data_IF_959751732799
#
_entry.id   IF_959751732799
#
_cell.length_a   1.000
_cell.length_b   1.000
_cell.length_c   1.000
_cell.angle_alpha   90.00
_cell.angle_beta   90.00
_cell.angle_gamma   90.00
#
_symmetry.space_group_name_H-M   'P 1'
#
loop_
_entity.id
_entity.type
_entity.pdbx_description
1 polymer ?
#
# COMPACT_ATOMS: atom_id res chain seq x y z
N UNK A 1 52.84 -9.58 -5.34
CA UNK A 1 52.55 -8.56 -4.51
C UNK A 1 51.40 -7.21 -5.39
N UNK A 2 52.02 -6.68 -6.37
CA UNK A 2 51.20 -5.52 -7.30
C UNK A 2 49.56 -6.19 -7.87
N UNK A 3 49.91 -7.42 -8.02
CA UNK A 3 48.84 -7.77 -8.91
C UNK A 3 47.17 -7.56 -8.23
N UNK A 4 47.46 -8.27 -6.89
CA UNK A 4 46.58 -8.49 -5.45
C UNK A 4 46.07 -6.95 -5.33
N UNK A 5 46.87 -6.25 -5.35
CA UNK A 5 46.77 -4.35 -5.09
C UNK A 5 45.66 -4.16 -6.26
N UNK A 6 45.72 -4.38 -7.17
CA UNK A 6 45.33 -4.24 -8.62
C UNK A 6 44.05 -4.62 -8.09
N UNK A 7 43.76 -5.79 -8.38
CA UNK A 7 42.37 -6.72 -7.81
C UNK A 7 41.51 -6.14 -7.02
N UNK A 8 42.55 -5.57 -5.65
CA UNK A 8 41.49 -5.20 -4.19
C UNK A 8 40.79 -3.63 -4.58
N UNK A 9 41.53 -3.12 -5.31
CA UNK A 9 41.17 -1.46 -5.91
C UNK A 9 40.10 -1.79 -6.95
N UNK A 10 40.01 -2.59 -7.84
CA UNK A 10 39.25 -2.94 -9.12
C UNK A 10 38.03 -3.20 -8.05
N UNK A 11 38.24 -3.89 -6.78
CA UNK A 11 36.80 -4.70 -6.16
C UNK A 11 36.26 -3.45 -5.30
N UNK A 12 37.27 -2.18 -5.09
CA UNK A 12 36.54 -1.40 -4.10
C UNK A 12 35.61 -0.48 -5.02
N UNK A 13 36.36 -0.09 -6.01
CA UNK A 13 35.39 0.69 -7.26
C UNK A 13 34.27 0.08 -7.08
N UNK A 14 34.29 -1.06 -7.62
CA UNK A 14 33.13 -1.76 -8.15
C UNK A 14 31.80 -1.38 -6.80
N UNK A 15 32.22 -2.04 -5.33
CA UNK A 15 31.62 -1.66 -4.74
C UNK A 15 30.74 -0.15 -4.59
N UNK A 16 31.92 0.88 -4.46
CA UNK A 16 31.30 2.13 -4.47
C UNK A 16 30.47 2.68 -5.21
N UNK A 17 30.66 1.90 -6.82
CA UNK A 17 29.81 2.10 -8.05
C UNK A 17 28.22 1.72 -7.76
N UNK A 18 28.20 0.54 -7.07
CA UNK A 18 26.83 -0.39 -6.74
C UNK A 18 26.26 0.46 -5.47
N UNK A 19 27.08 1.06 -4.37
CA UNK A 19 26.01 1.47 -3.26
C UNK A 19 25.44 2.62 -4.03
N UNK A 20 24.96 3.36 -5.09
CA UNK A 20 24.06 4.44 -4.82
C UNK A 20 23.33 3.93 -5.67
N UNK A 21 23.08 2.44 -5.90
CA UNK A 21 21.78 2.01 -6.63
C UNK A 21 20.98 1.69 -5.18
N UNK A 22 21.74 1.29 -4.47
CA UNK A 22 20.91 0.99 -2.75
C UNK A 22 20.34 1.95 -2.85
N UNK A 23 19.02 2.44 -3.47
CA UNK A 23 18.21 3.78 -2.54
C UNK A 23 17.70 2.74 -1.20
N UNK A 24 17.74 3.37 0.27
CA UNK A 24 17.48 3.07 0.74
C UNK A 24 16.17 3.39 0.93
N UNK A 25 14.98 2.56 1.08
CA UNK A 25 13.44 2.85 1.10
C UNK A 25 13.47 3.43 2.56
N UNK A 26 13.71 4.92 2.22
CA UNK A 26 13.29 5.32 3.38
C UNK A 26 11.53 5.24 3.52
N UNK A 27 11.13 4.08 4.83
CA UNK A 27 9.66 4.54 4.68
C UNK A 27 9.24 6.19 5.63
N UNK A 28 8.85 6.79 4.67
CA UNK A 28 8.29 7.93 5.17
C UNK A 28 8.11 7.63 6.66
N UNK A 29 8.10 8.71 7.36
CA UNK A 29 8.04 8.97 8.54
C UNK A 29 6.26 9.54 8.72
N UNK A 30 5.76 9.32 9.28
CA UNK A 30 4.00 9.53 9.54
C UNK A 30 4.51 11.10 10.39
N UNK A 31 4.28 11.95 9.69
CA UNK A 31 4.30 13.42 10.65
C UNK A 31 2.98 13.40 11.48
N UNK A 32 3.61 14.02 12.52
CA UNK A 32 2.45 14.14 13.94
C UNK A 32 1.34 14.68 13.49
N UNK A 33 1.22 15.59 12.03
CA UNK A 33 -0.16 15.99 11.85
C UNK A 33 -1.03 15.30 10.84
N UNK A 34 -0.46 13.69 10.44
CA UNK A 34 -1.48 13.49 10.07
C UNK A 34 -2.10 12.53 11.12
N UNK A 35 -1.64 12.64 12.40
CA UNK A 35 -2.20 12.01 13.54
C UNK A 35 -3.30 12.87 14.45
N UNK A 36 -3.66 14.09 13.49
CA UNK A 36 -4.69 14.57 13.95
C UNK A 36 -5.84 15.58 12.80
N UNK A 37 -5.64 14.49 11.81
CA UNK A 37 -6.28 14.98 10.61
C UNK A 37 -6.97 13.63 10.56
N UNK A 38 -8.67 13.94 10.48
CA UNK A 38 -9.86 13.00 10.20
C UNK A 38 -9.07 12.05 9.24
N UNK A 39 -8.71 10.84 9.43
CA UNK A 39 -8.55 9.70 8.76
C UNK A 39 -9.24 9.08 7.67
N UNK A 40 -10.47 10.27 6.79
CA UNK A 40 -11.45 10.09 6.08
C UNK A 40 -10.14 10.42 4.86
N UNK A 41 -8.86 9.59 4.64
CA UNK A 41 -8.05 9.51 3.94
C UNK A 41 -8.36 9.87 2.25
N UNK A 42 -8.33 10.08 1.79
CA UNK A 42 -8.08 10.28 -0.22
C UNK A 42 -9.84 9.70 -0.60
N UNK A 43 -10.32 9.61 0.18
CA UNK A 43 -11.59 8.98 -0.29
C UNK A 43 -12.24 10.54 -1.46
N UNK A 44 -12.32 10.69 -2.12
CA UNK A 44 -13.04 12.01 -3.05
C UNK A 44 -13.97 12.18 -3.02
N UNK A 45 -15.10 12.07 -1.98
CA UNK A 45 -16.46 12.03 -1.33
C UNK A 45 -16.73 12.73 0.01
N UNK A 46 -17.63 13.34 0.39
CA UNK A 46 -18.19 13.66 1.32
C UNK A 46 -18.21 12.55 1.93
N UNK A 47 -17.97 11.51 2.33
CA UNK A 47 -18.63 10.44 3.14
C UNK A 47 -19.47 10.86 4.46
N UNK A 48 -21.44 10.15 4.35
CA UNK A 48 -21.71 10.03 5.64
C UNK A 48 -20.50 9.57 6.72
N UNK A 49 -21.13 10.23 7.83
CA UNK A 49 -20.79 10.04 9.42
C UNK A 49 -21.01 8.35 9.58
N UNK A 50 -22.02 7.65 8.61
CA UNK A 50 -21.95 5.90 9.06
C UNK A 50 -20.88 5.67 8.27
N UNK A 51 -21.03 5.96 7.46
CA UNK A 51 -19.59 5.44 6.54
C UNK A 51 -18.01 5.71 7.15
N UNK A 52 -18.08 7.10 7.61
CA UNK A 52 -16.57 6.99 8.42
C UNK A 52 -16.69 6.05 9.35
N UNK A 53 -17.66 5.86 10.59
CA UNK A 53 -17.85 5.26 11.47
C UNK A 53 -17.21 3.32 11.02
N UNK A 54 -17.75 3.35 9.83
CA UNK A 54 -17.68 1.98 9.00
C UNK A 54 -16.05 1.60 8.66
N UNK A 55 -15.49 3.12 8.42
CA UNK A 55 -14.25 3.18 7.70
C UNK A 55 -13.67 2.56 8.85
N UNK A 56 -13.41 3.67 10.26
CA UNK A 56 -12.70 3.60 11.26
C UNK A 56 -12.62 1.75 11.87
N UNK A 57 -13.66 1.18 11.79
CA UNK A 57 -14.01 -0.07 12.09
C UNK A 57 -13.36 -0.98 11.30
N UNK A 58 -13.18 -0.69 10.26
CA UNK A 58 -12.52 -1.91 9.63
C UNK A 58 -10.93 -1.43 9.52
N UNK A 59 -10.30 -0.36 9.60
CA UNK A 59 -8.78 0.21 10.00
C UNK A 59 -8.79 -0.57 11.50
N UNK A 60 -9.30 -1.30 12.37
CA UNK A 60 -9.46 -1.48 13.33
C UNK A 60 -9.50 -3.12 13.42
N UNK A 61 -9.95 -3.51 12.02
CA UNK A 61 -9.70 -5.03 11.78
C UNK A 61 -8.79 -5.05 10.51
N UNK A 62 -7.50 -5.60 10.72
CA UNK A 62 -6.39 -5.47 9.78
C UNK A 62 -6.49 -6.63 8.54
N UNK A 63 -7.45 -7.00 8.83
CA UNK A 63 -7.49 -8.85 7.84
C UNK A 63 -8.95 -7.93 7.16
N UNK A 64 -9.54 -7.36 7.82
CA UNK A 64 -10.72 -6.10 6.47
C UNK A 64 -9.92 -5.19 5.94
N UNK A 65 -9.07 -4.18 6.42
CA UNK A 65 -8.26 -3.41 6.15
C UNK A 65 -7.54 -3.48 5.17
N UNK A 66 -6.75 -4.64 5.46
CA UNK A 66 -5.90 -5.14 4.04
C UNK A 66 -6.66 -6.00 3.34
N UNK A 67 -7.46 -6.90 3.21
CA UNK A 67 -8.40 -6.87 1.80
C UNK A 67 -8.88 -5.99 1.25
N UNK A 68 -9.55 -4.77 1.89
CA UNK A 68 -10.42 -3.71 0.75
C UNK A 68 -9.11 -2.52 0.70
N UNK A 69 -8.26 -2.56 0.86
CA UNK A 69 -7.34 -1.51 0.44
C UNK A 69 -6.37 -2.34 -0.43
N UNK A 70 -6.28 -3.73 -0.39
CA UNK A 70 -5.90 -4.37 -1.88
C UNK A 70 -7.24 -4.06 -2.82
N UNK A 71 -8.28 -4.64 -2.55
CA UNK A 71 -9.32 -4.63 -3.46
C UNK A 71 -9.21 -3.02 -4.50
N UNK A 72 -9.18 -1.80 -3.50
CA UNK A 72 -9.09 -0.64 -3.84
C UNK A 72 -7.87 -0.24 -5.11
N UNK A 73 -6.95 -0.80 -4.19
CA UNK A 73 -5.31 -0.49 -4.97
C UNK A 73 -5.44 -1.38 -6.64
N UNK A 74 -6.06 -2.53 -6.58
CA UNK A 74 -6.45 -3.09 -7.24
C UNK A 74 -7.44 -2.90 -8.90
N UNK A 75 -8.66 -1.92 -8.24
CA UNK A 75 -9.60 -1.26 -9.00
C UNK A 75 -9.17 -0.35 -9.46
N UNK A 76 -8.30 0.34 -8.73
CA UNK A 76 -7.99 1.78 -9.15
C UNK A 76 -9.37 2.47 -8.66
N UNK A 77 -9.93 2.09 -8.18
CA UNK A 77 -11.21 2.93 -7.46
C UNK A 77 -11.52 3.35 -5.87
N UNK A 78 -11.40 4.71 -6.00
CA UNK A 78 -11.34 5.23 -4.92
C UNK A 78 -13.22 5.33 -4.04
N UNK A 79 -13.56 4.65 -4.83
CA UNK A 79 -15.20 4.22 -3.69
C UNK A 79 -14.89 2.91 -3.22
N UNK A 80 -14.08 1.70 -3.89
CA UNK A 80 -14.11 0.54 -3.29
C UNK A 80 -13.87 -0.06 -1.76
N UNK A 81 -12.80 1.11 -1.44
CA UNK A 81 -12.45 0.80 0.04
C UNK A 81 -13.73 1.09 1.45
N UNK A 82 -14.19 2.13 0.88
CA UNK A 82 -15.46 2.37 2.08
C UNK A 82 -17.07 1.74 1.84
N UNK A 83 -16.64 1.37 0.59
CA UNK A 83 -17.76 0.41 0.22
C UNK A 83 -17.71 -1.23 0.86
N UNK A 84 -16.54 -1.47 0.71
CA UNK A 84 -15.76 -3.18 0.86
C UNK A 84 -16.04 -3.02 2.96
N UNK A 85 -15.46 -1.70 3.54
CA UNK A 85 -15.38 -1.65 4.76
C UNK A 85 -17.07 -1.80 5.76
N UNK A 86 -17.68 -0.89 4.47
CA UNK A 86 -19.25 -0.80 4.97
C UNK A 86 -19.69 -2.42 4.68
N UNK A 87 -19.53 -3.23 3.74
CA UNK A 87 -19.70 -3.95 3.05
C UNK A 87 -21.35 -3.65 2.58
N UNK A 88 -21.38 -2.79 1.99
CA UNK A 88 -22.25 -2.38 1.23
C UNK A 88 -22.46 -3.28 -0.56
N UNK A 89 -23.74 -3.63 -0.70
CA UNK A 89 -24.07 -4.76 -1.56
C UNK A 89 -23.58 -6.20 -1.78
N UNK A 90 -22.68 -6.09 -0.52
CA UNK A 90 -21.59 -7.17 -0.72
C UNK A 90 -20.39 -7.35 -0.97
N UNK A 91 -20.14 -5.84 -1.38
CA UNK A 91 -18.81 -5.29 -1.70
C UNK A 91 -17.64 -5.91 -1.38
N UNK A 92 -17.68 -6.59 0.17
CA UNK A 92 -16.66 -6.95 0.79
C UNK A 92 -16.54 -8.42 0.41
N UNK A 93 -17.49 -9.27 0.32
CA UNK A 93 -16.95 -10.62 -0.64
C UNK A 93 -17.31 -10.55 -1.75
N UNK A 94 -16.82 -9.62 -3.07
CA UNK A 94 -16.85 -9.65 -4.09
C UNK A 94 -15.26 -9.18 -4.17
N UNK A 95 -14.98 -8.18 -2.99
CA UNK A 95 -13.52 -8.22 -2.88
C UNK A 95 -13.01 -9.08 -1.91
N UNK A 96 -13.45 -9.61 -1.83
CA UNK A 96 -12.43 -11.45 -1.94
C UNK A 96 -12.27 -12.26 -2.50
N UNK A 97 -13.62 -12.46 -3.32
CA UNK A 97 -13.28 -12.83 -4.73
C UNK A 97 -12.35 -12.32 -5.72
N UNK A 98 -12.60 -11.21 -5.88
CA UNK A 98 -11.94 -10.62 -6.97
C UNK A 98 -10.26 -9.82 -6.52
N UNK A 99 -9.87 -10.52 -4.98
CA UNK A 99 -8.54 -10.32 -4.34
C UNK A 99 -7.87 -11.69 -4.60
N UNK A 100 -8.51 -12.94 -4.09
CA UNK A 100 -8.33 -14.19 -4.08
C UNK A 100 -8.30 -14.66 -5.31
N UNK A 101 -9.33 -14.64 -5.95
CA UNK A 101 -9.70 -16.13 -7.02
C UNK A 101 -9.84 -15.24 -8.57
N UNK A 102 -8.51 -14.50 -8.55
CA UNK A 102 -9.06 -13.28 -9.76
C UNK A 102 -9.03 -14.33 -11.10
N UNK A 103 -9.87 -14.30 -11.64
CA UNK A 103 -10.01 -14.63 -13.18
C UNK A 103 -9.66 -13.66 -14.23
N UNK A 104 -8.42 -13.76 -14.18
CA UNK A 104 -7.75 -12.21 -15.35
C UNK A 104 -8.90 -12.33 -16.65
N UNK A 105 -9.68 -11.24 -16.72
CA UNK A 105 -10.19 -11.10 -17.82
C UNK A 105 -9.21 -11.05 -19.14
N UNK A 106 -8.92 -11.92 -20.01
CA UNK A 106 -8.36 -11.71 -21.23
C UNK A 106 -9.20 -10.73 -21.93
N UNK A 107 -8.16 -9.65 -22.03
CA UNK A 107 -8.22 -8.58 -23.25
C UNK A 107 -8.83 -7.58 -23.33
#
# INVERSE_FOLDING_TARGET
MKRNIVLTLIVLLAVAILLPAVKLTHSMPIDEDYLNDDHSGEYNGRLDEETKEQVRQCEEDQTAMELCMRCAKITKSTTVYPLCCGNVEGVKEWCYAYVYYRVEPQL
#
